data_IF_404780652861
#
_entry.id   IF_404780652861
#
_cell.length_a   1.000
_cell.length_b   1.000
_cell.length_c   1.000
_cell.angle_alpha   90.00
_cell.angle_beta   90.00
_cell.angle_gamma   90.00
#
_symmetry.space_group_name_H-M   'P 1'
#
loop_
_entity.id
_entity.type
_entity.pdbx_description
1 polymer ?
#
# COMPACT_ATOMS: atom_id res chain seq x y z
N UNK A 1 9.35 8.31 -13.55
CA UNK A 1 10.88 7.52 -13.02
C UNK A 1 10.15 6.11 -12.19
N UNK A 2 10.84 5.03 -13.20
CA UNK A 2 11.06 3.90 -12.19
C UNK A 2 11.76 3.42 -10.91
N UNK A 3 11.17 3.34 -10.17
CA UNK A 3 12.39 2.90 -8.86
C UNK A 3 12.12 1.58 -8.74
N UNK A 4 13.16 0.83 -8.80
CA UNK A 4 13.44 -0.41 -8.76
C UNK A 4 13.93 -0.85 -6.54
N UNK A 5 13.67 -1.63 -5.91
CA UNK A 5 14.54 -1.84 -4.46
C UNK A 5 14.39 -3.10 -4.17
N UNK A 6 15.37 -3.62 -3.23
CA UNK A 6 15.54 -4.94 -2.64
C UNK A 6 15.48 -4.99 -1.18
N UNK A 7 14.15 -5.25 -0.78
CA UNK A 7 13.76 -5.62 0.56
C UNK A 7 13.40 -6.57 0.94
N UNK A 8 14.33 -6.88 2.38
CA UNK A 8 13.99 -8.10 3.24
C UNK A 8 12.74 -8.78 3.35
N UNK A 9 11.69 -7.60 3.38
CA UNK A 9 10.41 -8.29 3.25
C UNK A 9 9.15 -7.28 2.70
N UNK A 10 7.79 -8.07 2.82
CA UNK A 10 7.10 -6.71 2.27
C UNK A 10 6.69 -5.74 3.38
N UNK A 11 6.37 -5.95 4.50
CA UNK A 11 6.04 -5.29 5.47
C UNK A 11 6.28 -3.92 5.55
N UNK A 12 7.53 -3.58 5.52
CA UNK A 12 7.94 -2.29 5.70
C UNK A 12 8.21 -1.48 4.56
N UNK A 13 8.22 -2.41 3.66
CA UNK A 13 8.30 -1.57 2.30
C UNK A 13 6.68 -1.30 1.79
N UNK A 14 6.23 -1.95 2.45
CA UNK A 14 4.00 -1.65 2.10
C UNK A 14 4.40 -0.31 3.12
N UNK A 15 4.27 -0.07 4.22
CA UNK A 15 4.56 0.96 5.02
C UNK A 15 5.16 2.15 4.65
N UNK A 16 6.25 1.83 4.43
CA UNK A 16 6.76 2.95 3.52
C UNK A 16 6.57 3.61 2.08
N UNK A 17 5.71 2.31 1.22
CA UNK A 17 4.97 2.97 -0.27
C UNK A 17 3.78 3.74 0.38
N UNK A 18 2.91 2.99 1.09
CA UNK A 18 1.61 3.78 1.86
C UNK A 18 1.66 5.45 2.50
N UNK A 19 3.17 5.62 2.75
CA UNK A 19 3.11 7.25 2.65
C UNK A 19 3.19 8.20 1.55
N UNK A 20 3.26 7.68 0.58
CA UNK A 20 2.82 8.22 -0.69
C UNK A 20 1.38 8.39 -1.41
N UNK A 21 0.42 7.09 -1.05
CA UNK A 21 -0.61 7.08 -1.09
C UNK A 21 -0.88 7.32 -2.89
N UNK A 22 -1.40 8.03 -3.71
CA UNK A 22 -1.69 7.87 -4.92
C UNK A 22 -0.84 8.75 -5.75
N UNK A 23 0.37 8.93 -5.22
CA UNK A 23 1.62 9.48 -5.86
C UNK A 23 2.53 8.24 -5.96
N UNK A 24 2.46 7.14 -5.81
CA UNK A 24 3.16 5.82 -6.26
C UNK A 24 2.10 4.32 -6.24
N UNK A 25 2.90 4.46 -7.12
CA UNK A 25 1.75 2.34 -7.72
C UNK A 25 2.89 1.39 -7.51
N UNK A 26 2.34 0.49 -7.22
CA UNK A 26 3.48 -0.98 -7.77
C UNK A 26 3.33 -1.51 -8.38
N UNK A 27 4.06 -1.73 -8.88
CA UNK A 27 3.87 -2.54 -10.69
C UNK A 27 4.35 -3.83 -10.45
N UNK A 28 5.16 -4.34 -9.78
CA UNK A 28 5.58 -5.92 -9.69
C UNK A 28 6.16 -5.77 -8.39
N UNK A 29 5.90 -6.90 -7.66
CA UNK A 29 5.37 -8.43 -8.42
C UNK A 29 3.95 -8.44 -7.66
N UNK A 30 3.03 -8.97 -8.80
CA UNK A 30 1.69 -8.91 -8.36
C UNK A 30 1.05 -9.24 -6.79
N UNK A 31 1.68 -9.90 -5.86
CA UNK A 31 1.24 -10.72 -4.83
C UNK A 31 1.25 -9.43 -3.67
N UNK A 32 2.81 -8.43 -3.97
CA UNK A 32 2.89 -6.98 -3.62
C UNK A 32 1.67 -6.39 -3.26
N UNK A 33 1.44 -6.03 -4.35
CA UNK A 33 -0.05 -5.43 -4.91
C UNK A 33 -1.29 -5.58 -4.34
N UNK A 34 -1.35 -6.73 -4.53
CA UNK A 34 -3.01 -7.58 -3.86
C UNK A 34 -2.95 -7.29 -2.55
N UNK A 35 -1.66 -7.31 -1.92
CA UNK A 35 -1.25 -7.01 -0.29
C UNK A 35 -1.65 -5.10 0.01
N UNK A 36 -0.77 -4.56 -0.83
CA UNK A 36 -1.21 -3.52 -0.58
C UNK A 36 -3.09 -3.19 -1.14
N UNK A 37 -3.51 -3.39 -1.74
CA UNK A 37 -5.01 -3.04 -2.66
C UNK A 37 -5.85 -3.85 -0.83
N UNK A 38 -5.21 -5.10 -0.60
CA UNK A 38 -6.22 -5.34 0.97
C UNK A 38 -5.85 -4.51 2.43
N UNK A 39 -4.97 -4.13 2.18
CA UNK A 39 -4.50 -2.74 3.43
C UNK A 39 -5.61 -1.70 2.98
N UNK A 40 -5.60 -1.19 1.76
CA UNK A 40 -6.01 0.31 1.59
C UNK A 40 -7.63 -0.18 1.17
N UNK A 41 -7.99 -1.24 1.23
CA UNK A 41 -9.52 -1.83 1.20
C UNK A 41 -9.83 -1.99 2.73
N UNK A 42 -8.86 -2.31 3.82
CA UNK A 42 -9.29 -2.55 5.25
C UNK A 42 -9.32 -1.03 5.71
N UNK A 43 -8.61 -0.32 5.25
CA UNK A 43 -8.74 1.49 5.60
C UNK A 43 -9.71 1.97 5.12
N UNK A 44 -9.92 1.84 3.71
CA UNK A 44 -11.38 2.62 3.32
C UNK A 44 -12.66 2.06 4.33
N UNK A 45 -13.03 1.07 4.60
CA UNK A 45 -13.76 0.21 5.13
C UNK A 45 -14.34 0.74 6.52
N UNK A 46 -12.41 0.77 7.31
CA UNK A 46 -12.33 1.59 8.31
C UNK A 46 -13.14 3.39 8.31
N UNK A 47 -12.93 4.12 7.72
CA UNK A 47 -13.30 5.33 7.35
C UNK A 47 -14.90 5.26 7.38
N UNK A 48 -15.12 4.32 6.65
CA UNK A 48 -16.75 4.22 6.23
C UNK A 48 -17.26 3.81 7.13
N UNK A 49 -16.93 2.91 8.22
CA UNK A 49 -17.64 2.31 9.30
C UNK A 49 -17.51 3.18 10.69
N UNK A 50 -16.74 4.25 10.57
CA UNK A 50 -16.06 5.31 11.69
C UNK A 50 -16.10 6.59 11.43
N UNK A 51 -16.68 7.07 10.17
CA UNK A 51 -16.34 8.40 10.55
C UNK A 51 -16.08 9.52 11.08
N UNK A 52 -14.71 9.97 11.66
CA UNK A 52 -14.68 10.77 12.25
C UNK A 52 -13.96 11.88 11.22
N UNK A 53 -15.23 12.73 10.94
CA UNK A 53 -14.84 14.20 10.25
C UNK A 53 -14.40 15.03 11.56
#
# INVERSE_FOLDING_TARGET
>A
VMYEVKAAGTDEFLRWVLGFGAEAEIIKPITVREEMVGILKAALDGYKKGGRA
#
